data_IF_347367829512
#
_entry.id   IF_347367829512
#
_cell.length_a   1.000
_cell.length_b   1.000
_cell.length_c   1.000
_cell.angle_alpha   90.00
_cell.angle_beta   90.00
_cell.angle_gamma   90.00
#
_symmetry.space_group_name_H-M   'P 1'
#
loop_
_entity.id
_entity.type
_entity.pdbx_description
1 polymer ?
#
# COMPACT_ATOMS: atom_id res chain seq x y z
N UNK A 1 21.39 -1.38 1.21
CA UNK A 1 20.55 -0.26 0.24
C UNK A 1 19.54 0.78 1.39
N UNK A 2 19.18 2.10 1.18
CA UNK A 2 18.12 2.25 1.80
C UNK A 2 16.98 2.47 1.02
N UNK A 3 15.81 2.20 2.20
CA UNK A 3 14.77 1.74 1.87
C UNK A 3 13.72 2.74 2.21
N UNK A 4 12.57 3.47 1.95
CA UNK A 4 11.78 4.33 2.29
C UNK A 4 10.35 2.94 2.86
N UNK A 5 10.06 3.19 3.97
CA UNK A 5 9.33 2.63 4.63
C UNK A 5 8.37 3.45 5.35
N UNK A 6 7.06 3.07 4.59
CA UNK A 6 5.97 4.07 4.70
C UNK A 6 4.45 3.41 4.84
N UNK A 7 3.42 3.86 4.77
CA UNK A 7 2.28 3.44 5.11
C UNK A 7 1.04 4.62 5.00
N UNK A 8 -0.22 4.41 4.97
CA UNK A 8 -1.36 5.37 5.29
C UNK A 8 -2.45 4.96 6.72
N UNK A 9 -2.18 4.03 7.23
CA UNK A 9 -2.44 3.87 8.89
C UNK A 9 -1.95 4.92 9.24
N UNK A 10 -0.77 5.38 9.51
CA UNK A 10 0.03 6.04 10.13
C UNK A 10 0.91 5.95 10.96
N UNK A 11 2.21 6.35 11.16
CA UNK A 11 3.22 6.61 11.95
C UNK A 11 3.06 5.45 13.28
N UNK A 12 2.11 5.16 13.77
CA UNK A 12 2.12 4.76 15.17
C UNK A 12 1.44 3.09 14.53
N UNK A 13 1.12 2.93 13.40
CA UNK A 13 0.69 1.89 12.64
C UNK A 13 1.64 0.69 13.43
N UNK A 14 1.23 -0.65 14.19
CA UNK A 14 1.84 -1.80 14.55
C UNK A 14 2.15 -2.43 13.47
N UNK A 15 1.48 -2.53 11.97
CA UNK A 15 2.19 -2.92 10.82
C UNK A 15 3.02 -2.45 10.41
N UNK A 16 3.54 -1.43 10.39
CA UNK A 16 4.26 -0.09 9.60
C UNK A 16 5.49 -0.83 10.94
N UNK A 17 5.40 -0.41 12.02
CA UNK A 17 6.55 -1.01 12.84
C UNK A 17 6.89 -2.42 12.31
N UNK A 18 6.13 -3.54 12.45
CA UNK A 18 6.76 -4.80 11.63
C UNK A 18 7.33 -4.73 10.39
N UNK A 19 6.72 -4.06 9.60
CA UNK A 19 7.44 -3.70 8.18
C UNK A 19 8.95 -3.49 8.39
N UNK A 20 9.32 -1.93 9.62
CA UNK A 20 10.17 -1.73 9.60
C UNK A 20 11.61 -2.29 10.22
N UNK A 21 10.82 -3.44 10.88
CA UNK A 21 11.68 -4.56 11.44
C UNK A 21 12.29 -5.94 10.33
N UNK A 22 11.25 -6.28 9.10
CA UNK A 22 11.11 -6.61 7.96
C UNK A 22 12.63 -6.44 7.61
N UNK A 23 12.40 -4.99 7.07
CA UNK A 23 13.63 -4.10 6.16
C UNK A 23 15.17 -4.27 7.03
N UNK A 24 14.87 -4.42 8.86
CA UNK A 24 15.78 -4.39 9.29
C UNK A 24 16.38 -5.46 8.97
N UNK A 25 16.02 -6.49 9.15
CA UNK A 25 16.44 -8.25 9.73
C UNK A 25 16.96 -8.74 8.73
N UNK A 26 16.00 -8.15 6.88
CA UNK A 26 17.38 -8.74 5.62
C UNK A 26 18.03 -7.68 5.32
N UNK A 27 19.10 -6.88 6.45
CA UNK A 27 20.44 -5.75 6.21
C UNK A 27 20.17 -5.01 5.68
N UNK A 28 18.93 -4.25 5.40
CA UNK A 28 18.52 -2.52 4.87
C UNK A 28 18.31 -1.65 6.08
N UNK A 29 18.59 -0.72 5.37
CA UNK A 29 18.55 0.65 6.31
C UNK A 29 17.15 1.25 5.71
N UNK A 30 16.39 1.07 6.67
CA UNK A 30 14.83 1.55 6.76
C UNK A 30 15.53 3.60 6.97
N UNK A 31 14.69 3.93 5.88
CA UNK A 31 13.98 5.58 5.93
C UNK A 31 12.59 5.91 5.91
N UNK A 32 12.23 5.87 7.72
CA UNK A 32 11.08 5.60 8.12
C UNK A 32 10.13 6.60 7.77
N UNK A 33 9.35 7.30 6.98
CA UNK A 33 8.63 8.31 6.99
C UNK A 33 7.24 7.71 6.83
N UNK A 34 6.25 8.36 7.49
CA UNK A 34 4.71 8.17 7.27
C UNK A 34 3.59 9.01 7.98
N UNK A 35 2.10 8.89 7.10
CA UNK A 35 1.43 10.02 7.71
C UNK A 35 1.29 10.36 9.48
N UNK A 36 0.97 11.37 10.14
CA UNK A 36 0.88 11.76 11.34
C UNK A 36 -0.62 11.17 11.34
N UNK A 37 -1.93 11.04 10.64
CA UNK A 37 -2.65 10.48 10.61
C UNK A 37 -3.05 9.59 9.35
N UNK A 38 -4.32 8.87 9.96
CA UNK A 38 -4.77 7.70 8.72
C UNK A 38 -5.24 8.20 7.17
N UNK A 39 -5.13 8.07 6.23
CA UNK A 39 -5.26 8.16 5.10
C UNK A 39 -5.76 7.17 4.26
N UNK A 40 -6.38 6.23 4.74
CA UNK A 40 -7.16 5.11 4.19
C UNK A 40 -8.29 5.32 3.03
N UNK A 41 -7.85 5.12 1.85
CA UNK A 41 -8.39 4.95 0.50
C UNK A 41 -8.15 6.00 0.00
N UNK A 42 -6.66 7.03 0.14
CA UNK A 42 -6.23 8.13 -0.10
C UNK A 42 -5.80 7.73 -1.55
N UNK A 43 -6.04 6.59 -2.35
CA UNK A 43 -5.37 6.33 -3.62
C UNK A 43 -3.87 7.01 -3.56
N UNK A 44 -3.24 7.55 -4.50
CA UNK A 44 -2.04 8.54 -4.81
C UNK A 44 -2.09 10.11 -4.86
N UNK A 45 -2.79 9.98 -4.08
CA UNK A 45 -3.97 11.45 -3.48
C UNK A 45 -2.20 12.45 -3.07
N UNK A 46 -1.78 13.24 -3.57
CA UNK A 46 -0.89 14.75 -3.01
C UNK A 46 -1.26 15.94 -2.07
N UNK A 47 -2.71 15.87 -1.41
CA UNK A 47 -3.19 16.66 -0.72
C UNK A 47 -4.59 16.57 -0.79
N UNK A 48 -5.72 17.30 0.37
CA UNK A 48 -4.86 18.33 0.27
C UNK A 48 -4.06 18.71 1.47
N UNK A 49 -3.71 19.37 1.85
CA UNK A 49 -2.67 19.65 3.14
C UNK A 49 -3.35 20.40 4.17
N UNK A 50 -2.73 20.55 5.13
CA UNK A 50 -3.77 21.55 6.71
C UNK A 50 -3.28 22.76 6.66
N UNK A 51 -1.66 23.08 5.61
CA UNK A 51 -1.19 24.19 5.51
C UNK A 51 -0.83 23.97 3.76
N UNK A 52 -0.75 25.22 2.84
CA UNK A 52 -0.83 24.63 1.48
C UNK A 52 0.73 24.90 1.22
N UNK A 53 1.72 25.48 2.07
CA UNK A 53 3.02 25.83 1.91
C UNK A 53 4.12 24.69 2.53
N UNK A 54 3.17 24.28 3.78
CA UNK A 54 4.10 23.50 4.54
C UNK A 54 3.39 22.05 5.24
N UNK A 55 4.72 21.30 5.14
CA UNK A 55 4.24 19.80 5.69
C UNK A 55 5.14 19.74 7.04
N UNK A 56 4.24 19.19 8.24
CA UNK A 56 5.01 19.29 8.98
C UNK A 56 5.74 18.24 9.45
N UNK A 57 7.17 17.62 9.95
CA UNK A 57 7.38 16.43 10.35
C UNK A 57 7.96 16.67 11.63
N UNK A 58 7.65 15.81 12.05
CA UNK A 58 7.88 15.32 13.79
C UNK A 58 8.45 13.90 13.49
N UNK A 59 9.45 14.22 14.72
CA UNK A 59 10.83 12.61 14.88
C UNK A 59 9.56 11.43 15.79
N UNK A 60 9.75 10.74 15.35
CA UNK A 60 9.08 9.44 16.15
C UNK A 60 9.89 7.73 15.76
N UNK A 61 10.24 7.61 17.49
CA UNK A 61 10.91 6.21 17.75
C UNK A 61 10.17 5.21 17.00
N UNK A 62 10.52 4.89 16.26
CA UNK A 62 9.73 3.07 16.15
C UNK A 62 9.97 1.78 17.56
N UNK A 63 8.63 1.78 17.81
CA UNK A 63 9.02 0.57 19.19
C UNK A 63 9.64 -0.37 19.32
N UNK A 64 10.37 -0.99 19.84
CA UNK A 64 11.11 -2.00 19.67
C UNK A 64 11.85 -2.71 18.58
N UNK A 65 12.37 -1.57 17.51
CA UNK A 65 13.06 -1.60 16.67
C UNK A 65 14.76 -0.81 16.24
N UNK A 66 15.92 -1.55 16.67
CA UNK A 66 16.96 -1.32 16.29
C UNK A 66 17.62 -1.81 15.12
N UNK A 67 18.56 -0.67 14.26
CA UNK A 67 18.95 -0.47 13.21
C UNK A 67 20.56 -1.67 13.93
N UNK A 68 21.37 -2.09 12.89
CA UNK A 68 22.49 -2.77 12.86
C UNK A 68 23.31 -2.45 13.69
N UNK A 69 23.20 -1.18 13.78
CA UNK A 69 24.49 -1.19 15.11
C UNK A 69 23.78 -0.99 16.55
N UNK A 70 22.77 -1.32 16.46
CA UNK A 70 21.91 -1.24 17.88
C UNK A 70 21.05 -0.01 18.47
N UNK A 71 21.44 0.86 17.27
CA UNK A 71 20.72 2.43 17.95
C UNK A 71 18.90 2.20 17.85
N UNK A 72 17.93 2.79 18.55
CA UNK A 72 16.45 3.20 18.07
C UNK A 72 16.44 3.70 16.45
N UNK A 73 15.33 2.72 16.36
CA UNK A 73 15.27 3.58 15.10
C UNK A 73 14.30 4.10 14.84
N UNK A 74 14.69 5.65 14.64
CA UNK A 74 14.10 7.14 14.39
C UNK A 74 13.38 7.36 13.09
N UNK A 75 12.14 7.62 12.39
CA UNK A 75 10.95 7.80 11.96
C UNK A 75 10.52 9.44 11.86
N UNK A 76 9.81 10.06 10.84
CA UNK A 76 9.15 11.26 10.46
C UNK A 76 7.83 10.63 10.41
N UNK A 77 7.00 11.42 11.23
CA UNK A 77 5.51 11.54 11.24
C UNK A 77 5.25 12.81 10.75
N UNK A 78 4.88 12.51 9.58
CA UNK A 78 4.22 13.79 8.43
C UNK A 78 2.97 13.74 8.04
N UNK A 79 2.66 15.44 8.36
CA UNK A 79 1.58 15.68 7.90
C UNK A 79 1.15 16.10 6.69
N UNK A 80 1.21 14.87 5.67
CA UNK A 80 1.02 14.74 4.56
C UNK A 80 0.38 12.62 4.11
N UNK A 81 -0.14 13.02 3.05
CA UNK A 81 -0.84 11.23 2.47
C UNK A 81 0.44 10.72 1.89
N UNK A 82 0.52 9.42 2.04
CA UNK A 82 1.32 8.23 1.31
C UNK A 82 2.39 8.62 0.26
N UNK A 83 2.31 8.79 -0.84
CA UNK A 83 2.38 9.67 -2.08
C UNK A 83 3.14 10.39 -2.29
N UNK A 84 2.41 11.28 -1.30
CA UNK A 84 3.36 12.48 -1.25
C UNK A 84 4.58 12.56 -0.53
N UNK A 85 4.67 11.85 0.66
CA UNK A 85 6.00 11.59 1.82
C UNK A 85 6.68 10.75 0.66
N UNK A 86 6.64 9.79 -0.01
CA UNK A 86 7.24 9.07 -1.87
C UNK A 86 7.94 9.94 -2.37
N UNK A 87 7.37 11.20 -2.58
CA UNK A 87 8.05 12.36 -3.15
C UNK A 87 9.02 13.32 -2.64
N UNK A 88 8.46 13.46 -1.26
CA UNK A 88 9.28 14.33 -0.44
C UNK A 88 10.86 13.61 -0.24
N UNK A 89 10.54 12.16 -0.26
CA UNK A 89 11.73 11.31 0.10
C UNK A 89 12.92 11.77 -1.12
N UNK A 90 12.29 11.47 -2.44
CA UNK A 90 13.21 11.86 -3.63
C UNK A 90 13.87 13.02 -3.16
N UNK A 91 13.19 14.25 -2.66
CA UNK A 91 13.33 15.69 -2.71
C UNK A 91 14.43 15.71 -1.71
N UNK A 92 14.75 14.76 -1.20
CA UNK A 92 15.66 14.91 0.03
C UNK A 92 15.25 14.84 1.22
N UNK A 93 13.91 14.83 1.22
CA UNK A 93 13.22 15.51 2.73
C UNK A 93 13.67 14.71 3.82
N UNK A 94 14.00 14.13 3.51
CA UNK A 94 14.43 12.89 4.69
C UNK A 94 15.70 12.31 4.84
N UNK A 95 16.65 12.55 4.51
CA UNK A 95 18.20 12.55 3.72
C UNK A 95 18.44 12.33 2.12
N UNK A 96 19.57 11.47 1.70
CA UNK A 96 19.75 11.14 1.12
C UNK A 96 18.37 10.18 0.53
N UNK A 97 18.16 10.36 -0.30
CA UNK A 97 16.94 9.33 -1.45
C UNK A 97 17.17 8.07 -1.44
N UNK A 98 16.02 7.42 -1.09
CA UNK A 98 16.09 5.87 -1.15
C UNK A 98 16.37 5.09 -2.52
N UNK A 99 16.41 3.80 -2.41
CA UNK A 99 16.92 3.46 -4.06
C UNK A 99 15.34 2.63 -3.88
N UNK A 100 14.22 2.50 -3.16
CA UNK A 100 13.05 1.27 -3.29
C UNK A 100 12.07 1.74 -1.93
N UNK A 101 10.84 1.19 -2.56
CA UNK A 101 10.15 2.05 -1.52
C UNK A 101 9.63 0.59 -0.75
N UNK A 102 8.73 0.41 0.57
CA UNK A 102 8.05 -0.72 1.04
C UNK A 102 7.24 -0.15 1.71
N UNK A 103 5.73 -0.37 1.63
CA UNK A 103 4.47 0.28 1.77
C UNK A 103 3.88 -0.56 2.78
N UNK A 104 3.41 -0.64 3.62
CA UNK A 104 2.37 -1.00 4.46
C UNK A 104 3.10 -1.21 6.28
N UNK A 105 2.76 -2.51 7.05
CA UNK A 105 1.59 -3.66 6.23
C UNK A 105 0.34 -2.79 6.47
N UNK A 106 -0.40 -2.74 5.56
CA UNK A 106 -1.96 -2.35 5.70
C UNK A 106 -3.12 -3.18 6.42
N UNK A 107 -3.69 -3.07 7.31
CA UNK A 107 -4.52 -3.60 8.01
C UNK A 107 -5.98 -3.77 7.43
N UNK A 108 -6.18 -4.33 6.27
CA UNK A 108 -7.50 -4.89 5.22
C UNK A 108 -6.65 -5.53 3.92
N UNK A 109 -6.83 -6.23 3.14
CA UNK A 109 -6.38 -6.89 2.01
C UNK A 109 -6.36 -5.54 0.93
N UNK A 110 -5.45 -5.14 0.11
CA UNK A 110 -5.35 -5.00 -0.60
C UNK A 110 -5.66 -5.91 -2.29
N UNK A 111 -6.91 -6.09 -2.56
CA UNK A 111 -6.89 -7.29 -3.70
C UNK A 111 -8.03 -6.73 -4.65
N UNK A 112 -7.86 -7.46 -5.72
CA UNK A 112 -8.60 -6.89 -7.10
C UNK A 112 -8.30 -5.36 -7.35
N UNK A 113 -9.72 -5.14 -7.82
CA UNK A 113 -9.49 -3.86 -8.23
C UNK A 113 -9.87 -2.74 -7.27
N UNK A 114 -10.41 -3.15 -6.22
CA UNK A 114 -10.28 -1.90 -5.18
C UNK A 114 -8.39 -1.46 -4.85
N UNK A 115 -7.61 -1.78 -5.46
CA UNK A 115 -6.52 -1.57 -5.24
C UNK A 115 -6.34 0.01 -5.88
N UNK A 116 -6.79 0.04 -6.80
CA UNK A 116 -7.06 1.87 -7.24
C UNK A 116 -7.20 3.19 -6.37
N UNK A 117 -7.81 2.30 -4.73
CA UNK A 117 -8.27 3.40 -3.80
C UNK A 117 -6.77 3.21 -2.48
N UNK A 118 -6.21 2.03 -2.85
CA UNK A 118 -5.05 2.02 -1.63
C UNK A 118 -4.03 3.10 -1.64
N UNK A 119 -4.39 4.02 -0.51
CA UNK A 119 -2.76 4.67 -0.06
C UNK A 119 -1.11 4.02 0.13
N UNK A 120 -1.14 2.42 0.40
CA UNK A 120 -0.25 1.71 0.39
C UNK A 120 0.10 1.09 -1.11
N UNK A 121 -0.79 1.47 -2.06
CA UNK A 121 -0.10 0.67 -3.15
C UNK A 121 -0.04 2.32 -3.95
N UNK A 122 -0.68 3.45 -3.44
CA UNK A 122 -0.58 4.68 -4.03
C UNK A 122 0.73 5.38 -3.84
N UNK A 123 1.30 4.65 -2.78
CA UNK A 123 2.90 5.28 -2.20
C UNK A 123 3.90 4.51 -3.46
N UNK A 124 3.98 3.34 -3.29
CA UNK A 124 4.87 2.52 -3.95
C UNK A 124 4.44 2.99 -5.44
N UNK A 125 3.52 3.24 -6.07
CA UNK A 125 3.67 3.55 -7.62
C UNK A 125 4.14 5.27 -7.27
N UNK A 126 3.88 5.80 -6.21
CA UNK A 126 4.19 7.07 -6.62
C UNK A 126 6.19 6.85 -6.68
N UNK A 127 6.68 6.12 -5.94
CA UNK A 127 8.38 5.71 -5.92
C UNK A 127 8.16 5.57 -6.94
N UNK A 128 7.64 4.28 -8.11
CA UNK A 128 7.98 3.96 -9.41
C UNK A 128 8.35 4.95 -10.03
N UNK A 129 7.64 6.34 -10.46
CA UNK A 129 7.67 7.10 -11.09
C UNK A 129 8.96 7.48 -10.93
N UNK A 130 9.60 7.61 -9.97
CA UNK A 130 11.34 8.23 -9.55
C UNK A 130 12.43 6.98 -9.64
N UNK A 131 11.78 6.02 -10.88
CA UNK A 131 12.69 4.76 -11.13
C UNK A 131 12.35 4.00 -10.32
N UNK A 132 12.06 3.92 -9.38
CA UNK A 132 12.62 2.57 -7.75
C UNK A 132 11.04 1.56 -8.22
N UNK A 133 11.51 0.54 -7.72
CA UNK A 133 10.92 -0.74 -7.55
C UNK A 133 10.77 -0.24 -6.14
N UNK A 134 9.46 -1.14 -5.80
CA UNK A 134 8.96 -1.51 -4.48
C UNK A 134 8.07 -2.50 -4.25
N UNK A 135 7.17 -2.61 -3.21
CA UNK A 135 6.10 -3.66 -2.45
C UNK A 135 4.83 -2.97 -1.24
N UNK A 136 4.09 -2.71 -2.10
CA UNK A 136 2.87 -2.87 -0.84
C UNK A 136 2.44 -3.88 -0.44
N UNK A 137 2.73 -3.83 0.73
CA UNK A 137 1.84 -5.20 1.81
C UNK A 137 0.69 -5.06 3.06
N UNK A 138 0.18 -5.85 2.88
CA UNK A 138 -1.22 -5.79 3.61
C UNK A 138 -1.21 -7.34 4.26
N UNK A 139 -2.18 -7.36 5.34
CA UNK A 139 -2.31 -8.28 5.85
C UNK A 139 -4.55 -8.44 6.05
N UNK A 140 -4.39 -9.59 5.31
CA UNK A 140 -5.88 -9.51 5.24
C UNK A 140 -7.08 -9.78 6.81
N UNK A 141 -7.00 -8.68 7.34
CA UNK A 141 -7.64 -8.84 8.61
C UNK A 141 -9.32 -8.57 7.83
N UNK A 142 -9.68 -9.51 8.61
CA UNK A 142 -11.43 -9.52 8.37
C UNK A 142 -12.06 -8.46 8.71
N UNK A 143 -13.17 -7.75 7.95
CA UNK A 143 -13.96 -6.57 8.17
C UNK A 143 -14.86 -6.94 9.12
N UNK A 144 -14.76 -6.50 11.01
CA UNK A 144 -16.23 -6.98 11.21
C UNK A 144 -17.32 -6.09 11.77
N UNK A 145 -18.21 -5.63 10.72
CA UNK A 145 -19.21 -4.59 10.39
C UNK A 145 -19.45 -3.72 11.16
N UNK A 146 -19.93 -2.43 10.66
CA UNK A 146 -20.70 -1.54 11.44
C UNK A 146 -20.14 -0.16 11.47
N UNK A 147 -19.06 0.39 10.82
CA UNK A 147 -18.34 1.68 11.04
C UNK A 147 -17.34 1.71 10.31
N UNK A 148 -17.08 1.06 9.67
CA UNK A 148 -15.91 1.10 8.82
C UNK A 148 -14.83 0.49 9.69
N UNK A 149 -14.58 0.46 10.73
CA UNK A 149 -13.61 -0.19 11.59
C UNK A 149 -13.20 -1.63 11.47
N UNK A 150 -12.15 -1.74 10.50
CA UNK A 150 -11.62 -2.92 10.12
C UNK A 150 -10.86 -3.56 11.23
N UNK A 151 -11.69 -5.18 11.91
CA UNK A 151 -11.64 -5.47 12.80
C UNK A 151 -11.84 -5.16 14.28
N UNK A 152 -12.44 -6.06 14.83
CA UNK A 152 -12.52 -6.41 16.27
C UNK A 152 -10.73 -5.92 16.47
N UNK A 153 -11.01 -5.59 18.13
CA UNK A 153 -9.60 -5.09 19.17
C UNK A 153 -9.46 -6.89 19.35
N UNK A 154 -8.51 -7.83 18.39
CA UNK A 154 -8.13 -8.65 18.11
C UNK A 154 -6.68 -8.80 17.86
N UNK A 155 -5.15 -9.72 18.37
CA UNK A 155 -4.30 -10.29 17.78
C UNK A 155 -4.37 -9.99 16.33
N UNK A 156 -3.42 -9.17 15.67
CA UNK A 156 -3.24 -9.47 14.35
C UNK A 156 -1.99 -9.76 13.91
N UNK A 157 -1.89 -10.70 13.58
CA UNK A 157 -0.48 -11.66 13.06
C UNK A 157 0.20 -10.94 11.79
N UNK A 158 0.50 -9.47 12.25
CA UNK A 158 1.58 -9.07 11.66
C UNK A 158 3.09 -9.58 11.12
N UNK A 159 3.62 -10.47 11.60
CA UNK A 159 4.65 -11.12 11.84
C UNK A 159 4.44 -12.02 10.57
N UNK A 160 3.29 -12.50 10.34
CA UNK A 160 3.14 -13.32 8.69
C UNK A 160 3.30 -12.62 7.67
N UNK A 161 2.79 -11.52 7.77
CA UNK A 161 2.90 -10.51 6.55
C UNK A 161 4.44 -9.86 6.46
N UNK A 162 4.93 -9.69 7.65
CA UNK A 162 6.54 -9.73 7.62
C UNK A 162 7.62 -10.21 7.33
N UNK A 163 7.34 -12.12 7.43
CA UNK A 163 7.86 -13.09 7.19
C UNK A 163 7.91 -12.90 5.46
N UNK A 164 6.43 -13.29 5.02
CA UNK A 164 6.77 -12.81 3.53
C UNK A 164 7.46 -11.77 2.83
N UNK A 165 7.14 -10.53 3.67
CA UNK A 165 8.24 -9.66 2.55
C UNK A 165 9.44 -9.92 3.12
N UNK A 166 10.48 -10.36 3.72
CA UNK A 166 11.90 -10.35 4.41
C UNK A 166 11.73 -11.75 2.66
N UNK A 167 11.11 -12.75 2.89
CA UNK A 167 11.32 -13.60 2.03
C UNK A 167 11.56 -12.51 0.09
N UNK A 168 10.69 -12.40 0.47
CA UNK A 168 10.47 -11.14 -1.00
C UNK A 168 11.78 -10.12 -1.38
N UNK A 169 12.06 -9.05 -0.51
CA UNK A 169 12.96 -8.26 -0.17
C UNK A 169 14.34 -8.51 -1.05
N UNK A 170 14.77 -9.76 -0.81
CA UNK A 170 16.00 -9.92 -1.44
C UNK A 170 16.03 -9.66 -2.82
N UNK A 171 15.07 -10.51 -3.47
CA UNK A 171 15.03 -10.57 -4.63
C UNK A 171 14.11 -9.76 -5.60
N UNK A 172 13.71 -8.78 -4.82
CA UNK A 172 13.00 -7.14 -5.39
C UNK A 172 14.33 -6.52 -5.12
N UNK A 173 15.08 -6.41 -4.57
CA UNK A 173 16.52 -5.79 -4.97
C UNK A 173 17.17 -6.23 -6.32
N UNK A 174 16.97 -7.11 -6.81
CA UNK A 174 17.57 -7.75 -7.78
C UNK A 174 16.85 -7.78 -9.32
N UNK A 175 15.39 -7.69 -8.73
CA UNK A 175 14.46 -7.45 -10.13
C UNK A 175 14.45 -6.32 -10.92
N UNK A 176 14.03 -6.44 -12.22
CA UNK A 176 14.43 -5.30 -13.02
C UNK A 176 13.44 -3.91 -12.60
N UNK A 177 14.87 -2.71 -12.28
CA UNK A 177 14.00 -1.24 -12.22
C UNK A 177 12.66 -1.28 -12.36
N UNK A 178 11.96 -0.46 -11.46
CA UNK A 178 10.39 -0.22 -11.26
C UNK A 178 9.79 -1.62 -11.19
N UNK A 179 10.09 -2.50 -11.04
CA UNK A 179 9.09 -3.54 -10.49
C UNK A 179 8.25 -3.22 -9.63
N UNK A 180 6.92 -3.12 -9.48
CA UNK A 180 5.78 -2.97 -7.97
C UNK A 180 4.77 -4.32 -8.08
N UNK A 181 4.94 -4.43 -6.94
CA UNK A 181 4.29 -6.14 -6.53
C UNK A 181 3.50 -5.27 -5.18
N UNK A 182 2.61 -6.33 -5.38
CA UNK A 182 1.33 -5.64 -4.37
C UNK A 182 1.20 -7.32 -3.62
N UNK A 183 1.76 -7.44 -2.15
CA UNK A 183 1.91 -8.90 -1.37
C UNK A 183 0.35 -8.17 -0.56
N UNK A 184 -0.11 -9.34 -0.50
CA UNK A 184 -1.24 -9.80 0.93
C UNK A 184 -0.96 -10.72 1.40
N UNK A 185 -1.17 -10.94 2.64
CA UNK A 185 -0.97 -12.50 3.17
C UNK A 185 -2.46 -12.42 4.35
N UNK A 186 -2.89 -13.56 4.93
CA UNK A 186 -3.73 -14.03 5.59
C UNK A 186 -3.02 -13.54 6.94
N UNK A 187 -4.29 -12.84 8.00
CA UNK A 187 -4.43 -12.99 9.22
C UNK A 187 -4.48 -14.43 9.50
N UNK A 188 -2.97 -14.79 9.73
CA UNK A 188 -3.16 -16.10 10.45
C UNK A 188 -1.60 -16.42 10.72
N UNK A 189 -1.21 -16.83 11.74
CA UNK A 189 -0.32 -17.25 12.39
C UNK A 189 0.76 -18.47 11.64
N UNK A 190 2.37 -17.66 11.19
CA UNK A 190 3.19 -18.31 9.94
C UNK A 190 2.81 -19.41 9.67
N UNK A 191 2.90 -20.59 10.82
CA UNK A 191 2.57 -22.00 10.82
C UNK A 191 1.59 -22.27 9.94
N UNK A 192 0.40 -21.25 10.04
CA UNK A 192 -0.91 -21.85 8.95
C UNK A 192 -0.43 -21.74 7.72
N UNK A 193 0.21 -20.67 7.09
CA UNK A 193 -0.02 -20.06 5.57
C UNK A 193 0.76 -21.62 4.94
N UNK A 194 -0.48 -21.56 4.01
CA UNK A 194 0.05 -22.71 3.12
C UNK A 194 1.06 -22.60 1.94
N UNK A 195 1.47 -20.84 1.91
CA UNK A 195 2.72 -20.63 1.21
C UNK A 195 2.77 -19.64 0.53
N UNK A 196 3.60 -19.01 -0.75
CA UNK A 196 3.19 -17.92 -1.72
C UNK A 196 2.64 -18.54 -2.85
N UNK A 197 1.84 -17.37 -3.06
CA UNK A 197 1.34 -17.99 -4.66
C UNK A 197 1.65 -16.54 -5.13
N UNK A 198 1.61 -16.67 -6.95
CA UNK A 198 1.40 -15.52 -7.76
C UNK A 198 -0.28 -15.56 -8.06
N UNK A 199 -0.75 -14.42 -7.94
CA UNK A 199 -1.81 -13.98 -8.37
C UNK A 199 -2.61 -12.89 -9.51
N UNK A 200 -3.59 -12.91 -10.09
CA UNK A 200 -4.08 -11.91 -10.71
C UNK A 200 -5.27 -11.45 -10.05
N UNK A 201 -5.30 -9.84 -10.51
CA UNK A 201 -6.04 -9.08 -9.07
C UNK A 201 -7.35 -9.49 -10.05
N UNK A 202 -8.54 -9.75 -8.87
CA UNK A 202 -9.96 -10.19 -8.83
C UNK A 202 -10.80 -8.95 -9.35
N UNK A 203 -11.74 -9.27 -10.41
CA UNK A 203 -12.60 -8.66 -11.01
C UNK A 203 -13.14 -7.24 -9.97
N UNK A 204 -13.44 -7.51 -8.96
CA UNK A 204 -13.46 -7.02 -7.42
C UNK A 204 -12.68 -7.15 -6.03
N UNK A 205 -12.65 -6.49 -5.22
CA UNK A 205 -12.03 -6.42 -4.05
C UNK A 205 -12.62 -7.09 -3.19
N UNK A 206 -12.02 -7.63 -2.27
CA UNK A 206 -12.48 -8.31 -0.89
C UNK A 206 -13.58 -7.55 -0.22
N UNK A 207 -13.50 -6.20 -0.03
CA UNK A 207 -14.33 -5.69 0.66
C UNK A 207 -15.38 -4.73 -0.17
N UNK A 208 -16.30 -4.46 -0.02
CA UNK A 208 -17.07 -3.36 -0.75
C UNK A 208 -17.74 -2.02 0.06
N UNK A 209 -17.89 -1.10 -0.33
CA UNK A 209 -18.95 -0.03 0.37
C UNK A 209 -20.34 0.06 0.03
N UNK A 210 -20.74 -0.07 1.10
CA UNK A 210 -22.48 0.09 0.77
C UNK A 210 -23.10 1.12 1.58
N UNK A 211 -24.23 1.43 1.24
CA UNK A 211 -24.88 2.43 1.41
C UNK A 211 -26.19 1.89 2.35
N UNK A 212 -26.00 1.96 4.24
CA UNK A 212 -26.71 1.40 5.05
C UNK A 212 -28.05 2.53 5.25
N UNK A 213 -27.89 3.53 4.89
CA UNK A 213 -28.99 4.67 5.25
C UNK A 213 -28.85 6.11 4.45
N UNK A 214 -30.23 6.90 4.76
CA UNK A 214 -30.27 7.74 3.55
C UNK A 214 -31.35 8.98 4.35
N UNK A 215 -30.61 10.29 4.26
CA UNK A 215 -31.57 11.31 5.21
C UNK A 215 -31.86 12.77 4.02
N UNK A 216 -32.40 13.46 4.22
CA UNK A 216 -32.23 14.93 3.51
C UNK A 216 -30.73 15.49 3.86
N UNK A 217 -29.85 14.80 4.93
CA UNK A 217 -29.07 15.93 4.63
C UNK A 217 -27.30 15.03 4.42
N UNK A 218 -27.63 13.92 4.46
CA UNK A 218 -26.54 12.66 4.29
C UNK A 218 -26.62 10.95 3.60
N UNK A 219 -25.72 10.35 3.35
CA UNK A 219 -25.67 8.81 3.51
C UNK A 219 -24.92 8.25 4.30
N UNK A 220 -25.39 7.05 4.97
CA UNK A 220 -24.35 6.70 5.99
C UNK A 220 -24.08 5.58 5.08
N UNK A 221 -22.72 5.11 5.07
CA UNK A 221 -22.13 4.61 4.46
C UNK A 221 -21.21 2.91 5.27
N UNK A 222 -21.15 2.05 4.80
CA UNK A 222 -20.11 1.17 5.65
C UNK A 222 -19.60 -0.11 4.76
N UNK A 223 -18.46 -0.42 5.39
CA UNK A 223 -17.60 -1.37 4.31
C UNK A 223 -17.58 -2.86 4.88
N UNK A 224 -18.59 -3.47 3.54
CA UNK A 224 -18.53 -5.19 4.09
C UNK A 224 -17.80 -6.00 3.23
N UNK A 225 -17.67 -7.12 3.77
CA UNK A 225 -17.35 -8.48 2.89
C UNK A 225 -17.64 -8.45 1.83
N UNK A 226 -17.29 -8.41 0.32
CA UNK A 226 -17.67 -8.95 -0.87
C UNK A 226 -17.73 -10.40 -1.08
N UNK A 227 -18.69 -11.04 -0.86
CA UNK A 227 -18.97 -12.53 -0.82
C UNK A 227 -19.39 -12.60 -2.46
N UNK A 228 -19.09 -12.13 -3.06
CA UNK A 228 -19.11 -12.94 -4.55
C UNK A 228 -17.96 -13.46 -5.07
N UNK A 229 -18.45 -14.40 -5.95
CA UNK A 229 -17.54 -15.59 -6.30
C UNK A 229 -16.56 -15.22 -7.02
N UNK A 230 -15.28 -14.78 -6.54
CA UNK A 230 -14.33 -15.17 -7.26
C UNK A 230 -13.00 -15.67 -8.45
N UNK A 231 -12.42 -15.63 -9.28
CA UNK A 231 -11.62 -16.75 -10.08
C UNK A 231 -10.55 -17.31 -9.20
N UNK A 232 -10.79 -18.64 -8.96
CA UNK A 232 -10.10 -19.57 -7.94
C UNK A 232 -8.57 -19.01 -7.61
N UNK A 233 -8.02 -18.54 -8.62
CA UNK A 233 -6.38 -18.03 -9.31
C UNK A 233 -6.47 -16.30 -9.18
N UNK A 234 -7.31 -15.96 -8.51
CA UNK A 234 -7.57 -14.54 -8.25
C UNK A 234 -6.76 -14.45 -6.48
N UNK A 235 -6.18 -12.61 -6.65
CA UNK A 235 -5.58 -12.65 -5.27
C UNK A 235 -6.34 -12.89 -4.09
N UNK A 236 -7.58 -12.35 -4.57
CA UNK A 236 -8.88 -12.33 -3.17
C UNK A 236 -9.11 -14.01 -2.62
N UNK A 237 -9.51 -14.84 -3.77
CA UNK A 237 -10.05 -16.00 -3.82
C UNK A 237 -8.75 -16.79 -3.05
N UNK A 238 -7.27 -16.82 -3.41
CA UNK A 238 -5.86 -17.42 -2.88
C UNK A 238 -5.60 -16.77 -1.55
N UNK A 239 -6.29 -15.70 -1.37
CA UNK A 239 -5.68 -14.92 0.10
C UNK A 239 -6.47 -15.20 1.21
N UNK A 240 -8.06 -15.55 0.80
CA UNK A 240 -8.77 -16.38 1.38
C UNK A 240 -8.81 -17.79 1.89
N UNK A 241 -8.21 -18.48 0.73
CA UNK A 241 -7.40 -19.75 1.37
C UNK A 241 -6.72 -19.92 2.00
N UNK A 242 -5.50 -18.85 2.51
CA UNK A 242 -4.55 -19.05 3.02
C UNK A 242 -3.60 -19.07 2.52
N UNK A 243 -3.21 -18.74 1.37
CA UNK A 243 -2.13 -18.29 0.45
C UNK A 243 -1.75 -16.83 0.93
N UNK A 244 -0.51 -16.62 0.87
CA UNK A 244 -0.08 -15.26 0.66
C UNK A 244 0.27 -14.95 -0.97
N UNK A 245 -0.16 -14.28 -1.18
CA UNK A 245 -0.27 -13.33 -2.77
C UNK A 245 0.91 -12.55 -3.17
N UNK A 246 1.07 -12.73 -4.44
CA UNK A 246 2.02 -11.50 -4.94
C UNK A 246 1.53 -11.48 -6.21
N UNK A 247 0.80 -10.09 -6.79
CA UNK A 247 0.80 -9.56 -7.82
C UNK A 247 1.75 -8.63 -8.72
N UNK A 248 2.01 -8.90 -9.27
CA UNK A 248 2.59 -7.03 -10.38
C UNK A 248 1.98 -6.45 -10.45
N UNK A 249 2.02 -5.38 -10.43
CA UNK A 249 0.99 -4.14 -10.02
C UNK A 249 2.10 -3.21 -11.81
N UNK A 250 1.43 -3.34 -12.93
CA UNK A 250 1.44 -2.08 -13.88
C UNK A 250 1.43 -1.36 -13.46
N UNK A 251 2.66 0.18 -13.80
CA UNK A 251 2.39 1.61 -13.12
C UNK A 251 1.69 2.18 -14.60
N UNK A 252 1.22 3.04 -14.27
CA UNK A 252 0.59 4.05 -15.13
C UNK A 252 1.31 4.14 -16.50
N UNK A 253 0.41 3.38 -17.48
CA UNK A 253 0.93 3.52 -18.98
C UNK A 253 0.17 4.17 -20.33
N UNK A 254 0.42 4.90 -21.48
CA UNK A 254 -0.92 4.68 -22.37
C UNK A 254 -0.82 3.29 -22.82
N UNK A 255 -2.23 3.04 -23.52
CA UNK A 255 -2.93 2.30 -23.80
C UNK A 255 -2.42 2.64 -25.28
N UNK A 256 -1.39 1.75 -26.27
CA UNK A 256 -1.48 1.57 -27.68
C UNK A 256 -2.88 1.08 -28.11
N UNK A 257 -4.23 2.09 -28.71
CA UNK A 257 -5.19 1.81 -29.90
C UNK A 257 -5.06 2.99 -31.01
N UNK A 258 -5.99 1.93 -31.92
CA UNK A 258 -6.27 3.18 -32.87
C UNK A 258 -7.66 4.07 -32.43
N UNK A 259 -6.94 5.38 -32.81
CA UNK A 259 -8.18 6.39 -32.50
C UNK A 259 -8.69 7.22 -33.66
N UNK A 260 -9.67 7.63 -33.93
CA UNK A 260 -10.20 8.02 -35.29
C UNK A 260 -10.29 9.57 -35.27
N UNK A 261 -8.78 9.91 -34.79
CA UNK A 261 -8.33 11.47 -35.05
C UNK A 261 -8.74 12.44 -36.26
N UNK A 262 -8.95 11.52 -37.49
CA UNK A 262 -9.44 12.86 -38.57
C UNK A 262 -10.76 12.68 -38.21
N UNK A 263 -11.39 11.74 -38.03
CA UNK A 263 -13.22 12.40 -38.04
C UNK A 263 -13.29 13.39 -36.55
N UNK A 264 -12.43 13.07 -35.51
CA UNK A 264 -12.39 13.70 -34.22
C UNK A 264 -12.18 15.94 -34.75
N UNK A 265 -11.10 15.90 -35.99
CA UNK A 265 -10.26 16.70 -36.35
C UNK A 265 -11.40 17.41 -37.06
N UNK A 266 -12.01 16.71 -37.83
CA UNK A 266 -13.34 17.01 -39.11
C UNK A 266 -14.62 18.08 -37.66
N UNK A 267 -15.15 16.99 -36.80
CA UNK A 267 -15.59 17.54 -36.25
C UNK A 267 -15.84 19.06 -35.19
N UNK A 268 -14.19 18.89 -35.28
CA UNK A 268 -13.97 20.33 -34.07
C UNK A 268 -13.49 21.21 -35.46
N UNK A 269 -14.09 21.28 -36.66
CA UNK A 269 -13.86 22.47 -37.55
C UNK A 269 -12.53 22.58 -37.71
N UNK A 270 -11.47 21.58 -38.01
CA UNK A 270 -10.05 21.81 -38.38
C UNK A 270 -10.35 20.77 -39.76
N UNK A 271 -10.23 21.74 -40.83
CA UNK A 271 -9.83 20.70 -42.46
C UNK A 271 -8.53 21.14 -42.45
N UNK A 272 -7.92 19.93 -43.43
CA UNK A 272 -6.52 20.50 -43.50
C UNK A 272 -6.23 21.26 -44.79
#
# INVERSE_FOLDING_TARGET
MRILVTNDDGITSPGLHALVAAVVAVGHEPIVAAPSTDWSGASACLGPLDDQDRVSVDRFQIPGVVSADGSPVVGHAVGAPPALISMLADLGGFGPPPAMVVAGINRGPNTGRSTLFSGTIGAVLAGERFGWSGMAVSADVPVTGGTGAVGAPGHVHWETAAAVAQVILPWLVDAPQRTVLNLNAPDAPLAELQGIRWAGLAPVGGVRTVVTGRDDTGLDLDLVSNDESMPDDSDTALVRAGWATVTPIAPTAALEMELPLAEWERAVGRED
#
